data_IF_962548717494
#
_entry.id   IF_962548717494
#
_cell.length_a   1.000
_cell.length_b   1.000
_cell.length_c   1.000
_cell.angle_alpha   90.00
_cell.angle_beta   90.00
_cell.angle_gamma   90.00
#
_symmetry.space_group_name_H-M   'P 1'
#
loop_
_entity.id
_entity.type
_entity.pdbx_description
1 polymer ?
#
# COMPACT_ATOMS: atom_id res chain seq x y z
N UNK A 1 0.28 4.61 -3.14
CA UNK A 1 0.41 6.40 -3.31
C UNK A 1 -0.92 6.48 -4.43
N UNK A 2 -1.32 5.85 -5.00
CA UNK A 2 -3.23 5.89 -6.05
C UNK A 2 -4.30 6.47 -4.33
N UNK A 3 -3.89 5.17 -3.95
CA UNK A 3 -5.20 5.15 -2.68
C UNK A 3 -4.95 6.21 -1.29
N UNK A 4 -3.83 6.63 -1.72
CA UNK A 4 -3.40 7.86 -0.48
C UNK A 4 -4.21 9.53 -1.69
N UNK A 5 -4.15 9.41 -2.90
CA UNK A 5 -4.60 10.61 -3.48
C UNK A 5 -6.16 10.40 -3.68
N UNK A 6 -6.35 8.80 -3.85
CA UNK A 6 -8.52 9.16 -3.75
C UNK A 6 -8.84 9.32 -2.71
N UNK A 7 -8.36 8.84 -1.40
CA UNK A 7 -8.91 8.88 -0.01
C UNK A 7 -8.77 10.58 0.43
N UNK A 8 -7.90 10.99 -0.21
CA UNK A 8 -7.55 12.59 0.32
C UNK A 8 -8.61 13.46 -0.32
N UNK A 9 -8.92 12.79 -1.83
CA UNK A 9 -9.79 13.77 -2.87
C UNK A 9 -11.42 13.45 -2.44
N UNK A 10 -11.99 14.65 -2.36
CA UNK A 10 -13.80 14.36 -2.33
C UNK A 10 -14.36 13.59 -2.97
N UNK A 11 -13.42 12.69 -2.99
CA UNK A 11 -15.14 11.29 -4.03
C UNK A 11 -15.71 11.16 -3.71
N UNK A 12 -17.18 10.93 -4.34
CA UNK A 12 -18.31 10.38 -4.00
C UNK A 12 -17.95 8.81 -3.09
N UNK A 13 -18.74 8.47 -2.04
CA UNK A 13 -18.98 7.13 -1.44
C UNK A 13 -18.68 5.88 -1.98
N UNK A 14 -19.57 6.08 -3.12
CA UNK A 14 -19.81 4.84 -4.11
C UNK A 14 -18.77 4.78 -5.29
N UNK A 15 -17.53 5.89 -5.49
CA UNK A 15 -16.49 5.57 -6.05
C UNK A 15 -15.33 5.45 -5.26
N UNK A 16 -15.33 5.31 -4.24
CA UNK A 16 -14.20 4.78 -3.37
C UNK A 16 -14.52 3.56 -3.00
N UNK A 17 -16.21 3.30 -2.53
CA UNK A 17 -15.74 1.61 -2.37
C UNK A 17 -15.41 0.98 -3.81
N UNK A 18 -15.89 1.34 -5.14
CA UNK A 18 -15.51 0.91 -6.17
C UNK A 18 -13.46 0.73 -6.36
N UNK A 19 -13.26 2.12 -5.75
CA UNK A 19 -11.59 2.13 -6.17
C UNK A 19 -10.79 1.68 -5.33
N UNK A 20 -11.14 2.23 -3.85
CA UNK A 20 -10.48 1.55 -3.38
C UNK A 20 -10.50 0.27 -2.31
N UNK A 21 -11.70 -0.45 -1.85
CA UNK A 21 -12.24 -1.16 -1.61
C UNK A 21 -12.00 -2.44 -2.52
N UNK A 22 -12.92 -2.20 -3.63
CA UNK A 22 -12.87 -3.11 -5.07
C UNK A 22 -11.69 -3.03 -5.58
N UNK A 23 -11.02 -1.91 -7.04
CA UNK A 23 -10.30 -2.48 -7.54
C UNK A 23 -8.56 -2.29 -6.66
N UNK A 24 -8.28 -1.37 -5.76
CA UNK A 24 -7.35 -1.74 -4.87
C UNK A 24 -6.70 -2.54 -4.14
N UNK A 25 -7.62 -2.95 -3.49
CA UNK A 25 -8.07 -4.35 -2.29
C UNK A 25 -7.46 -5.34 -3.11
N UNK A 26 -7.95 -5.45 -4.85
CA UNK A 26 -7.71 -6.60 -5.15
C UNK A 26 -6.29 -6.60 -5.65
N UNK A 27 -6.06 -5.43 -6.21
CA UNK A 27 -4.54 -5.25 -6.64
C UNK A 27 -3.33 -5.42 -5.70
N UNK A 28 -3.93 -5.01 -4.99
CA UNK A 28 -3.04 -5.14 -3.21
C UNK A 28 -3.15 -6.53 -2.24
N UNK A 29 -1.93 -7.44 -2.56
CA UNK A 29 -2.73 -8.77 -1.85
C UNK A 29 -1.19 -8.96 -0.65
N UNK A 30 -2.03 -8.91 0.56
CA UNK A 30 -1.70 -9.31 1.74
C UNK A 30 -0.80 -10.79 1.65
N UNK A 31 -1.60 -11.72 1.18
CA UNK A 31 -1.63 -12.99 1.39
C UNK A 31 -0.36 -13.65 0.56
N UNK A 32 0.01 -12.50 -0.64
CA UNK A 32 1.41 -12.86 -1.73
C UNK A 32 1.79 -12.91 -0.65
N UNK A 33 2.28 -11.41 -0.30
CA UNK A 33 3.50 -11.00 0.17
C UNK A 33 3.77 -11.89 1.42
N UNK A 34 2.82 -12.18 2.23
CA UNK A 34 3.12 -13.05 3.77
C UNK A 34 4.17 -14.61 3.33
N UNK A 35 3.46 -15.14 2.04
CA UNK A 35 3.69 -16.07 1.38
C UNK A 35 5.28 -16.39 1.27
N UNK A 36 5.92 -15.26 0.34
CA UNK A 36 7.15 -14.54 0.43
C UNK A 36 8.13 -14.73 1.02
N UNK A 37 7.23 -14.05 2.55
CA UNK A 37 8.19 -13.98 3.63
C UNK A 37 8.23 -14.92 4.12
N UNK A 38 7.21 -15.89 4.62
CA UNK A 38 7.24 -16.72 5.52
C UNK A 38 8.25 -18.26 4.71
N UNK A 39 8.78 -17.84 3.05
CA UNK A 39 9.68 -19.06 2.27
C UNK A 39 10.66 -18.05 2.74
N UNK A 40 11.23 -17.17 2.74
CA UNK A 40 12.40 -16.39 3.36
C UNK A 40 12.88 -16.41 4.47
N UNK A 41 11.70 -16.61 5.02
CA UNK A 41 12.19 -17.17 6.86
C UNK A 41 12.60 -18.68 7.14
N UNK A 42 11.81 -19.39 6.02
CA UNK A 42 12.46 -20.70 6.26
C UNK A 42 13.56 -20.79 5.76
N UNK A 43 14.44 -20.21 4.89
CA UNK A 43 15.67 -20.36 3.87
C UNK A 43 16.47 -19.71 5.29
N UNK A 44 16.63 -19.49 6.46
CA UNK A 44 17.76 -19.08 7.13
C UNK A 44 17.76 -17.43 7.15
N UNK A 45 17.29 -16.53 5.85
CA UNK A 45 17.48 -15.26 5.68
C UNK A 45 16.92 -14.61 6.51
N UNK A 46 17.40 -14.69 7.53
CA UNK A 46 16.41 -13.56 8.99
C UNK A 46 16.23 -12.28 8.66
N UNK A 47 17.07 -11.67 8.73
CA UNK A 47 18.11 -10.71 8.28
C UNK A 47 16.91 -9.92 6.94
N UNK A 48 17.02 -11.02 5.90
CA UNK A 48 16.68 -10.03 4.76
C UNK A 48 14.87 -10.15 4.87
N UNK A 49 14.80 -11.37 4.83
CA UNK A 49 13.11 -11.00 5.67
C UNK A 49 12.62 -9.89 5.96
N UNK A 50 13.56 -9.66 7.53
CA UNK A 50 12.86 -8.75 8.20
C UNK A 50 13.20 -7.11 7.29
N UNK A 51 14.45 -7.10 6.67
CA UNK A 51 14.38 -5.96 5.70
C UNK A 51 13.68 -5.73 4.34
N UNK A 52 12.87 -6.79 4.40
CA UNK A 52 12.17 -6.27 3.02
C UNK A 52 10.89 -6.12 3.27
N UNK A 53 10.32 -6.95 4.88
CA UNK A 53 9.22 -6.44 5.35
C UNK A 53 9.07 -4.64 5.39
N UNK A 54 10.03 -4.72 6.56
CA UNK A 54 10.27 -3.52 7.00
C UNK A 54 10.42 -2.16 5.59
N UNK A 55 10.92 -2.98 4.61
CA UNK A 55 11.18 -1.53 3.76
C UNK A 55 10.12 -1.37 2.92
N UNK A 56 9.00 -2.82 2.55
CA UNK A 56 8.31 -2.65 1.90
C UNK A 56 6.81 -1.81 2.47
N UNK A 57 6.67 -2.17 3.81
CA UNK A 57 5.86 -1.75 4.52
C UNK A 57 5.82 -0.15 4.22
N UNK A 58 7.03 0.16 5.04
CA UNK A 58 7.80 2.01 5.15
C UNK A 58 7.60 2.07 3.81
N UNK A 59 7.98 1.81 2.45
CA UNK A 59 7.93 2.53 0.98
C UNK A 59 6.39 2.93 1.21
N UNK A 60 5.65 1.57 1.63
CA UNK A 60 4.52 1.62 0.94
C UNK A 60 3.58 2.95 1.71
N UNK A 61 3.97 3.00 2.93
CA UNK A 61 3.27 4.72 3.94
C UNK A 61 3.91 5.70 3.42
N UNK A 62 5.36 5.62 3.01
CA UNK A 62 5.61 7.10 2.51
C UNK A 62 4.85 7.20 1.17
N UNK A 63 4.83 6.25 0.29
CA UNK A 63 3.68 6.60 -1.00
C UNK A 63 2.24 7.12 -0.41
N UNK A 64 2.12 6.44 0.63
CA UNK A 64 0.72 7.08 0.76
C UNK A 64 0.68 8.15 1.14
N UNK A 65 1.79 8.34 2.32
CA UNK A 65 1.93 10.18 2.50
C UNK A 65 2.04 11.27 1.30
N UNK A 66 2.64 10.67 0.60
CA UNK A 66 2.86 11.30 -0.65
C UNK A 66 2.15 11.63 -1.75
N UNK A 67 0.70 10.72 -1.67
CA UNK A 67 -0.44 10.80 -2.38
C UNK A 67 -1.18 11.62 -1.77
N UNK A 68 -1.41 11.34 -0.27
CA UNK A 68 -2.04 12.54 0.39
C UNK A 68 -1.78 13.95 0.33
N UNK A 69 -0.45 14.40 0.42
CA UNK A 69 0.00 15.44 0.23
C UNK A 69 0.18 16.24 -1.18
N UNK A 70 0.37 15.21 -2.35
CA UNK A 70 -0.30 15.53 -4.17
C UNK A 70 -1.52 16.61 -3.90
N UNK A 71 -2.41 15.29 -3.10
CA UNK A 71 -3.91 16.18 -3.73
C UNK A 71 -3.84 17.79 -2.63
N UNK A 72 -3.26 17.55 -1.52
CA UNK A 72 -3.33 18.84 -0.56
C UNK A 72 -2.38 20.06 -1.66
N UNK A 73 -1.56 19.56 -2.63
CA UNK A 73 -0.89 20.45 -3.06
C UNK A 73 -1.38 20.78 -4.61
N UNK A 74 -2.02 19.93 -5.12
CA UNK A 74 -3.22 19.83 -6.60
C UNK A 74 -4.35 21.15 -6.03
N UNK A 75 -5.13 21.20 -4.90
CA UNK A 75 -5.76 21.60 -4.62
C UNK A 75 -7.29 20.96 -5.09
N UNK A 76 -7.22 19.81 -5.11
CA UNK A 76 -8.52 18.90 -4.96
C UNK A 76 -9.59 18.48 -3.80
#
# INVERSE_FOLDING_TARGET
>A
MLLGILSSSHISRNFYILLCDGFLGAYTTFSSFMYEDFKLFQLKYKLHAYTYVIMTTLIGLAFYALGTRITYYAGF
#
